data_IF_482383744660
#
_entry.id   IF_482383744660
#
_cell.length_a   1.000
_cell.length_b   1.000
_cell.length_c   1.000
_cell.angle_alpha   90.00
_cell.angle_beta   90.00
_cell.angle_gamma   90.00
#
_symmetry.space_group_name_H-M   'P 1'
#
loop_
_entity.id
_entity.type
_entity.pdbx_description
1 polymer ?
#
# COMPACT_ATOMS: atom_id res chain seq x y z
N UNK A 1 5.00 -19.75 20.44
CA UNK A 1 4.46 -19.59 21.48
C UNK A 1 2.68 -20.51 21.45
N UNK A 2 1.92 -19.57 20.32
CA UNK A 2 0.44 -20.05 20.73
C UNK A 2 0.32 -21.50 20.70
N UNK A 3 1.07 -21.65 18.75
CA UNK A 3 0.24 -23.38 18.03
C UNK A 3 1.43 -24.44 19.67
N UNK A 4 2.38 -23.95 20.29
CA UNK A 4 3.05 -24.93 21.19
C UNK A 4 2.07 -24.88 22.44
N UNK A 5 1.11 -24.08 22.47
CA UNK A 5 1.12 -24.02 24.09
C UNK A 5 -0.52 -23.96 24.42
N UNK A 6 -1.05 -23.50 23.24
CA UNK A 6 -2.79 -23.46 22.77
C UNK A 6 -3.39 -24.21 21.41
N UNK A 7 -2.30 -24.77 20.87
CA UNK A 7 -2.65 -25.37 19.47
C UNK A 7 -3.67 -24.85 18.66
N UNK A 8 -3.74 -23.67 18.70
CA UNK A 8 -4.52 -22.36 17.88
C UNK A 8 -3.50 -21.38 17.50
N UNK A 9 -3.97 -21.25 15.90
CA UNK A 9 -3.13 -19.85 15.30
C UNK A 9 -3.20 -18.55 16.47
N UNK A 10 -2.14 -17.79 16.31
CA UNK A 10 -2.10 -16.65 17.02
C UNK A 10 -2.59 -15.87 16.19
N UNK A 11 -4.15 -15.08 16.97
CA UNK A 11 -4.53 -13.86 15.97
C UNK A 11 -4.20 -13.20 15.91
N UNK A 12 -4.36 -12.72 15.26
CA UNK A 12 -3.50 -10.97 13.94
C UNK A 12 -3.37 -10.16 15.18
N UNK A 13 -4.85 -9.65 15.69
CA UNK A 13 -4.73 -9.12 16.68
C UNK A 13 -4.12 -8.78 18.04
N UNK A 14 -3.37 -9.98 17.92
CA UNK A 14 -2.63 -10.59 19.40
C UNK A 14 -1.38 -10.17 18.80
N UNK A 15 -0.56 -9.64 17.74
CA UNK A 15 1.24 -9.05 17.27
C UNK A 15 0.89 -7.97 17.37
N UNK A 16 0.28 -7.48 18.52
CA UNK A 16 0.66 -6.25 19.33
C UNK A 16 2.18 -6.17 20.30
N UNK A 17 2.21 -7.43 20.40
CA UNK A 17 3.85 -7.94 21.45
C UNK A 17 4.91 -7.49 20.64
N UNK A 18 4.90 -7.00 19.15
CA UNK A 18 6.50 -6.80 18.12
C UNK A 18 6.00 -5.25 18.59
N UNK A 19 5.15 -4.15 18.36
CA UNK A 19 5.44 -3.13 18.94
C UNK A 19 6.19 -2.68 20.12
N UNK A 20 5.92 -3.81 21.88
CA UNK A 20 6.65 -3.80 22.74
C UNK A 20 8.22 -3.87 22.72
N UNK A 21 8.67 -5.24 21.55
CA UNK A 21 10.00 -5.60 21.23
C UNK A 21 10.49 -4.29 20.60
N UNK A 22 9.66 -3.40 19.49
CA UNK A 22 10.54 -2.53 18.89
C UNK A 22 10.46 -1.02 19.78
N UNK A 23 9.95 -1.12 20.77
CA UNK A 23 10.19 0.03 21.66
C UNK A 23 10.98 -0.05 22.36
N UNK A 24 11.59 -1.28 23.34
CA UNK A 24 12.68 -1.30 24.09
C UNK A 24 13.76 -0.74 23.96
N UNK A 25 14.43 -0.52 22.46
CA UNK A 25 15.67 -0.32 22.05
C UNK A 25 15.39 0.96 21.92
N UNK A 26 14.39 1.84 21.80
CA UNK A 26 13.85 3.74 21.78
C UNK A 26 14.24 4.40 23.26
N UNK A 27 14.41 3.35 24.39
CA UNK A 27 14.32 3.93 25.44
C UNK A 27 15.22 3.99 26.66
N UNK A 28 16.16 2.67 25.58
CA UNK A 28 17.69 2.49 26.48
C UNK A 28 18.68 2.91 25.71
N UNK A 29 19.53 3.33 26.65
CA UNK A 29 20.74 3.51 26.26
C UNK A 29 21.84 2.76 25.24
N UNK A 30 22.44 3.02 24.21
CA UNK A 30 23.29 2.44 23.23
C UNK A 30 22.97 0.88 22.43
N UNK A 31 21.31 1.59 22.18
CA UNK A 31 20.63 0.61 21.42
C UNK A 31 20.67 1.66 20.51
N UNK A 32 20.08 0.91 18.90
CA UNK A 32 19.34 1.98 18.01
C UNK A 32 18.39 1.00 17.88
N UNK A 33 16.80 1.99 17.26
CA UNK A 33 15.83 1.95 16.86
C UNK A 33 15.97 0.27 15.59
N UNK A 34 14.65 0.20 15.28
CA UNK A 34 14.91 -0.99 13.97
C UNK A 34 14.41 0.04 13.13
N UNK A 35 15.29 0.26 12.20
CA UNK A 35 14.81 1.04 11.23
C UNK A 35 14.08 0.19 9.89
N UNK A 36 13.25 -0.42 10.31
CA UNK A 36 12.27 -0.97 9.24
C UNK A 36 10.64 -0.75 9.79
N UNK A 37 9.79 -0.12 9.13
CA UNK A 37 8.44 -0.49 8.59
C UNK A 37 7.75 -1.49 8.11
N UNK A 38 6.73 -1.96 9.13
CA UNK A 38 6.15 -3.45 8.89
C UNK A 38 4.98 -3.11 8.14
N UNK A 39 4.47 -4.18 7.32
CA UNK A 39 2.93 -3.95 7.04
C UNK A 39 2.93 -5.67 7.09
N UNK A 40 1.70 -5.79 7.96
CA UNK A 40 1.47 -7.20 8.17
C UNK A 40 -0.05 -7.24 7.98
N UNK A 41 0.02 -8.60 7.18
CA UNK A 41 -0.92 -8.68 6.68
C UNK A 41 -1.65 -10.41 7.03
N UNK A 42 -3.29 -10.44 7.59
CA UNK A 42 -3.40 -11.73 7.90
C UNK A 42 -4.42 -11.94 8.04
N UNK A 43 -5.43 -13.57 8.30
CA UNK A 43 -6.71 -13.82 8.32
C UNK A 43 -6.84 -14.34 9.74
N UNK A 44 -7.77 -13.68 10.40
CA UNK A 44 -8.47 -14.39 11.36
C UNK A 44 -9.68 -14.75 11.25
N UNK A 45 -10.55 -13.83 12.19
CA UNK A 45 -12.34 -13.81 12.06
C UNK A 45 -12.41 -13.06 10.70
N UNK A 46 -11.50 -12.19 10.61
CA UNK A 46 -11.72 -10.89 9.26
C UNK A 46 -10.53 -10.86 8.51
N UNK A 47 -10.33 -10.40 7.75
CA UNK A 47 -8.94 -9.83 7.22
C UNK A 47 -8.36 -8.70 7.69
N UNK A 48 -7.03 -8.83 8.38
CA UNK A 48 -6.39 -7.04 9.24
C UNK A 48 -5.14 -7.22 8.11
N UNK A 49 -5.33 -5.88 8.40
CA UNK A 49 -4.04 -4.87 7.91
C UNK A 49 -3.08 -4.06 8.63
N UNK A 50 -1.62 -4.71 9.39
CA UNK A 50 -1.38 -3.60 10.54
C UNK A 50 0.00 -2.95 9.91
N UNK A 51 -0.34 -1.56 9.85
CA UNK A 51 1.01 -1.07 9.77
C UNK A 51 1.76 -0.66 10.92
N UNK A 52 3.10 -1.16 11.06
CA UNK A 52 3.96 -0.63 12.27
C UNK A 52 5.19 0.60 11.94
N UNK A 53 5.33 1.44 12.08
CA UNK A 53 6.10 2.46 11.46
C UNK A 53 7.46 2.84 12.70
N UNK A 54 6.73 2.86 13.89
CA UNK A 54 7.56 3.42 15.11
C UNK A 54 7.17 2.53 16.47
N UNK A 55 7.07 1.60 16.56
CA UNK A 55 6.47 0.42 17.79
C UNK A 55 4.80 1.22 18.05
N UNK A 56 4.27 1.80 17.58
CA UNK A 56 3.05 1.93 17.33
C UNK A 56 2.13 1.24 16.46
N UNK A 57 0.99 0.79 16.25
CA UNK A 57 -0.12 -0.23 14.94
C UNK A 57 -1.14 0.44 14.68
N UNK A 58 -1.34 0.39 13.85
CA UNK A 58 -2.41 1.17 13.08
C UNK A 58 -3.51 -0.26 12.22
N UNK A 59 -4.60 -0.64 12.89
CA UNK A 59 -5.48 -0.67 11.78
C UNK A 59 -5.89 -0.46 10.64
N UNK A 60 -5.84 -1.04 9.49
CA UNK A 60 -5.79 -0.29 8.17
C UNK A 60 -7.10 -1.23 7.66
N UNK A 61 -7.19 -0.64 6.43
CA UNK A 61 -8.50 -1.19 5.53
C UNK A 61 -6.81 -1.14 4.09
N UNK A 62 -6.43 -0.33 4.05
CA UNK A 62 -5.22 -0.43 2.93
C UNK A 62 -4.48 0.79 3.31
N UNK A 63 -3.38 0.36 3.11
CA UNK A 63 -1.65 0.97 3.60
C UNK A 63 -0.88 0.91 2.80
N UNK A 64 0.00 1.89 2.24
CA UNK A 64 1.14 1.42 1.35
C UNK A 64 2.30 2.28 2.64
N UNK A 65 3.71 1.85 2.32
CA UNK A 65 4.70 2.42 3.08
C UNK A 65 5.90 2.00 2.25
N UNK A 66 7.12 3.19 2.44
CA UNK A 66 8.25 3.03 1.17
C UNK A 66 8.58 4.08 0.39
N UNK A 67 9.30 3.91 -0.48
CA UNK A 67 9.31 5.32 -0.92
C UNK A 67 7.95 5.69 -1.74
N UNK A 68 7.47 6.74 -2.32
CA UNK A 68 6.77 7.48 -3.04
C UNK A 68 5.14 6.81 -2.55
N UNK A 69 4.95 6.15 -1.57
CA UNK A 69 4.08 5.42 -0.77
C UNK A 69 3.19 6.87 -0.66
N UNK A 70 2.85 7.85 -0.68
CA UNK A 70 2.37 8.75 -1.47
C UNK A 70 1.16 8.89 -2.12
N UNK A 71 1.58 8.66 -3.53
CA UNK A 71 0.89 8.43 -4.29
C UNK A 71 0.04 7.18 -4.51
N UNK A 72 0.50 5.75 -3.79
CA UNK A 72 -0.60 4.78 -3.55
C UNK A 72 -1.31 5.26 -3.11
N UNK A 73 -1.64 5.61 -1.53
CA UNK A 73 -2.21 5.98 -0.87
C UNK A 73 -3.70 6.99 -1.15
N UNK A 74 -3.09 7.76 -2.16
CA UNK A 74 -3.97 8.82 -2.94
C UNK A 74 -5.01 8.26 -3.79
N UNK A 75 -4.48 7.00 -4.65
CA UNK A 75 -5.10 6.26 -5.21
C UNK A 75 -5.88 5.25 -3.87
N UNK A 76 -5.70 4.69 -3.32
CA UNK A 76 -6.69 3.78 -2.19
C UNK A 76 -7.44 4.83 -1.64
N UNK A 77 -7.54 5.58 -1.57
CA UNK A 77 -8.27 6.94 -0.58
C UNK A 77 -9.38 6.92 -1.72
N UNK A 78 -9.06 7.36 -2.88
CA UNK A 78 -10.22 7.16 -4.00
C UNK A 78 -10.90 6.03 -4.29
N UNK A 79 -10.31 4.86 -3.87
CA UNK A 79 -11.27 3.53 -4.32
C UNK A 79 -11.09 2.83 -2.83
N UNK A 80 -11.98 3.07 -1.68
CA UNK A 80 -11.75 2.63 -0.54
C UNK A 80 -12.94 1.28 -0.58
N UNK A 81 -13.81 1.53 -1.47
CA UNK A 81 -15.35 0.40 -1.55
C UNK A 81 -14.36 -1.06 -1.92
N UNK A 82 -13.48 -1.83 -1.12
CA UNK A 82 -12.88 -3.41 -1.29
C UNK A 82 -13.70 -3.85 -0.94
N UNK A 83 -15.11 -3.72 -0.07
CA UNK A 83 -16.14 -5.21 0.56
C UNK A 83 -16.54 -6.11 -0.40
N UNK A 84 -16.68 -5.30 -1.66
CA UNK A 84 -17.11 -6.05 -2.91
C UNK A 84 -16.57 -6.55 -3.73
N UNK A 85 -15.43 -6.49 -3.76
CA UNK A 85 -14.16 -6.88 -4.65
C UNK A 85 -14.01 -7.93 -4.78
N UNK A 86 -13.73 -8.90 -6.03
CA UNK A 86 -13.22 -10.54 -6.14
C UNK A 86 -11.71 -10.26 -6.02
N UNK A 87 -11.29 -11.28 -5.27
CA UNK A 87 -9.67 -11.36 -4.97
C UNK A 87 -9.14 -10.67 -6.38
N UNK A 88 -9.70 -11.19 -7.55
CA UNK A 88 -8.35 -10.99 -9.13
C UNK A 88 -8.51 -8.73 -8.86
N UNK A 89 -10.05 -8.84 -8.60
CA UNK A 89 -9.96 -7.04 -8.97
C UNK A 89 -9.30 -6.50 -7.99
N UNK A 90 -9.26 -7.23 -6.36
CA UNK A 90 -8.68 -6.74 -5.37
C UNK A 90 -7.14 -6.69 -5.73
N UNK A 91 -6.59 -7.38 -6.11
CA UNK A 91 -5.18 -7.64 -6.73
C UNK A 91 -4.70 -5.98 -7.70
N UNK A 92 -6.07 -6.18 -8.62
CA UNK A 92 -5.26 -5.24 -9.43
C UNK A 92 -5.57 -3.96 -8.88
N UNK A 93 -6.53 -3.72 -7.99
CA UNK A 93 -5.72 -2.57 -6.85
C UNK A 93 -4.90 -2.30 -6.75
N UNK A 94 -4.38 -3.10 -6.10
CA UNK A 94 -2.99 -2.94 -5.46
C UNK A 94 -2.29 -2.98 -6.27
N UNK A 95 -2.02 -3.40 -7.68
CA UNK A 95 -1.26 -3.59 -8.61
C UNK A 95 -1.33 -1.92 -8.97
N UNK A 96 -2.33 -1.32 -9.39
CA UNK A 96 -2.54 0.14 -9.97
C UNK A 96 -2.04 1.24 -8.99
N UNK A 97 -2.35 0.98 -7.42
CA UNK A 97 -1.89 1.77 -6.58
C UNK A 97 -0.46 1.79 -6.40
N UNK A 98 0.03 0.51 -6.73
CA UNK A 98 1.93 0.39 -6.74
C UNK A 98 2.25 1.09 -8.30
N UNK A 99 1.80 1.56 -9.07
CA UNK A 99 2.24 1.41 -10.43
C UNK A 99 2.26 2.68 -10.01
N UNK A 100 1.42 3.67 -9.64
CA UNK A 100 1.47 5.21 -9.45
C UNK A 100 2.80 5.48 -8.84
N UNK A 101 3.40 4.70 -7.99
CA UNK A 101 4.74 4.51 -6.94
C UNK A 101 6.02 4.85 -8.28
N UNK A 102 6.01 4.40 -9.50
CA UNK A 102 6.79 4.32 -10.45
C UNK A 102 6.90 5.53 -11.50
N UNK A 103 8.02 5.88 -11.67
CA UNK A 103 8.22 6.92 -12.28
C UNK A 103 7.35 6.68 -14.05
N UNK A 104 6.96 7.50 -15.10
CA UNK A 104 6.18 7.43 -16.06
C UNK A 104 6.87 6.75 -17.04
N UNK A 105 7.72 6.41 -16.74
CA UNK A 105 8.93 5.97 -17.96
C UNK A 105 9.26 4.26 -17.73
N UNK A 106 8.25 3.95 -16.54
CA UNK A 106 8.42 2.65 -15.74
C UNK A 106 7.43 1.76 -15.67
N UNK A 107 6.90 0.70 -16.17
CA UNK A 107 5.39 -0.13 -15.85
C UNK A 107 6.15 -1.21 -14.91
N UNK A 108 5.27 -1.77 -14.35
CA UNK A 108 5.32 -2.97 -13.64
C UNK A 108 5.46 -4.60 -14.44
N UNK A 109 6.59 -5.58 -13.74
CA UNK A 109 6.82 -6.23 -14.92
C UNK A 109 7.31 -7.31 -13.57
N UNK A 110 7.03 -9.03 -14.30
CA UNK A 110 6.87 -9.98 -13.35
C UNK A 110 8.29 -9.96 -12.62
N UNK A 111 9.73 -9.35 -12.86
CA UNK A 111 10.68 -9.04 -11.84
C UNK A 111 10.15 -8.08 -11.39
N UNK A 112 10.13 -7.38 -11.07
CA UNK A 112 9.87 -6.24 -10.00
C UNK A 112 8.42 -6.12 -8.93
N UNK A 113 7.82 -7.04 -9.47
CA UNK A 113 6.73 -7.59 -8.11
C UNK A 113 6.60 -8.47 -7.91
N UNK A 114 5.89 -8.76 -6.24
CA UNK A 114 6.02 -9.50 -5.75
C UNK A 114 4.38 -9.60 -5.02
N UNK A 115 3.84 -10.57 -4.82
CA UNK A 115 2.22 -10.60 -4.44
C UNK A 115 2.01 -11.39 -3.39
N UNK A 116 1.42 -11.07 -2.08
CA UNK A 116 1.33 -12.27 -1.15
C UNK A 116 -0.19 -12.08 -0.53
N UNK A 117 -0.86 -13.31 -0.76
CA UNK A 117 -2.22 -13.06 -0.87
C UNK A 117 -2.61 -14.18 0.52
N UNK A 118 -3.61 -13.82 1.54
CA UNK A 118 -4.04 -14.72 2.31
C UNK A 118 -5.40 -14.51 2.64
N UNK A 119 -5.92 -15.53 3.20
CA UNK A 119 -7.73 -15.10 2.87
C UNK A 119 -8.12 -16.24 4.17
N UNK A 120 -9.68 -16.72 3.98
CA UNK A 120 -9.86 -17.84 4.67
C UNK A 120 -9.36 -19.40 4.61
N UNK A 121 -9.43 -19.58 3.29
CA UNK A 121 -9.63 -20.79 3.14
C UNK A 121 -8.02 -20.76 2.12
N UNK A 122 -7.02 -20.38 2.22
CA UNK A 122 -5.68 -19.61 2.10
C UNK A 122 -5.05 -19.17 2.91
N UNK A 123 -4.26 -20.32 3.12
CA UNK A 123 -2.32 -19.75 3.79
C UNK A 123 -1.91 -18.75 3.10
N UNK A 124 -1.29 -18.00 3.44
CA UNK A 124 -0.44 -17.12 3.24
C UNK A 124 0.26 -17.71 2.08
N UNK A 125 0.53 -17.34 0.52
CA UNK A 125 0.96 -17.50 -0.70
C UNK A 125 1.46 -16.40 -0.70
N UNK A 126 2.97 -16.48 -1.36
CA UNK A 126 3.58 -15.64 -2.15
C UNK A 126 3.72 -16.26 -3.84
N UNK A 127 3.48 -14.73 -4.65
CA UNK A 127 3.65 -15.30 -5.63
C UNK A 127 4.78 -14.17 -6.15
N UNK A 128 5.73 -14.80 -6.83
CA UNK A 128 6.89 -14.20 -7.63
C UNK A 128 7.27 -14.73 -9.22
N UNK A 129 7.89 -14.08 -9.85
CA UNK A 129 7.96 -14.39 -11.76
C UNK A 129 6.91 -14.65 -12.19
N UNK A 130 7.04 -15.52 -12.64
CA UNK A 130 5.77 -16.34 -13.71
C UNK A 130 4.77 -16.41 -13.13
N UNK A 131 4.70 -16.41 -11.65
CA UNK A 131 3.46 -16.90 -10.96
C UNK A 131 2.41 -15.28 -11.31
N UNK A 132 3.15 -14.10 -11.26
CA UNK A 132 2.62 -12.78 -10.99
C UNK A 132 2.28 -12.60 -12.43
N UNK A 133 2.38 -13.20 -13.70
CA UNK A 133 1.98 -13.27 -14.84
C UNK A 133 0.31 -12.96 -15.28
N UNK A 134 -0.53 -13.98 -14.57
CA UNK A 134 -1.91 -13.71 -14.66
C UNK A 134 -2.19 -12.27 -13.83
N UNK A 135 -1.77 -12.16 -13.26
CA UNK A 135 -2.22 -10.87 -12.68
C UNK A 135 -1.77 -9.32 -13.43
N UNK A 136 -0.75 -9.65 -13.83
CA UNK A 136 -0.13 -8.45 -14.98
C UNK A 136 -0.79 -8.24 -16.25
N UNK A 137 -1.16 -9.74 -16.77
CA UNK A 137 -2.17 -9.77 -18.01
C UNK A 137 -3.30 -8.78 -17.80
N UNK A 138 -3.96 -9.09 -17.13
CA UNK A 138 -5.44 -8.64 -16.86
C UNK A 138 -5.21 -7.02 -16.36
N UNK A 139 -3.81 -6.05 -16.59
CA UNK A 139 -3.75 -5.03 -16.27
C UNK A 139 -3.90 -3.50 -17.13
N UNK A 140 -4.98 -3.08 -17.43
CA UNK A 140 -5.22 -1.75 -17.92
C UNK A 140 -3.83 -1.09 -18.62
N UNK A 141 -3.27 -0.64 -19.81
CA UNK A 141 -2.47 -0.12 -20.01
C UNK A 141 -2.38 1.36 -19.73
N UNK A 142 -1.86 2.35 -19.15
CA UNK A 142 -1.57 3.86 -18.27
C UNK A 142 -1.95 4.55 -19.01
N UNK A 143 -3.78 5.17 -18.80
CA UNK A 143 -4.16 6.35 -19.94
C UNK A 143 -3.07 7.33 -19.68
N UNK A 144 -2.66 7.65 -20.94
CA UNK A 144 -1.30 8.90 -21.53
C UNK A 144 -2.26 9.79 -20.58
N UNK A 145 -1.83 10.37 -19.64
CA UNK A 145 -1.55 12.00 -18.87
C UNK A 145 -1.37 12.74 -20.13
N UNK A 146 -2.35 13.02 -20.82
CA UNK A 146 -1.97 13.94 -21.79
C UNK A 146 -1.40 15.24 -21.31
N UNK A 147 -0.32 15.73 -21.43
CA UNK A 147 0.33 17.16 -20.68
C UNK A 147 -0.71 18.06 -21.13
N UNK A 148 -0.97 18.61 -19.47
CA UNK A 148 -1.96 19.45 -19.17
C UNK A 148 -1.71 20.86 -19.98
N UNK A 149 -2.21 21.28 -21.40
CA UNK A 149 -1.97 22.43 -21.69
C UNK A 149 -1.12 23.66 -21.10
N UNK A 150 -0.25 24.06 -21.30
CA UNK A 150 0.50 25.19 -20.78
C UNK A 150 -0.43 26.05 -20.24
N UNK A 151 -0.16 26.46 -19.07
CA UNK A 151 -1.33 27.70 -18.62
C UNK A 151 -1.22 28.65 -19.11
N UNK A 152 -2.30 29.38 -19.62
CA UNK A 152 -2.08 30.49 -19.83
C UNK A 152 -1.67 31.65 -19.10
N UNK A 153 -0.47 32.39 -19.25
CA UNK A 153 -0.33 33.60 -18.58
C UNK A 153 -1.55 34.91 -18.71
N UNK A 154 -1.54 35.77 -17.74
CA UNK A 154 -2.74 35.97 -17.14
C UNK A 154 -1.99 37.37 -18.03
N UNK A 155 -3.56 37.27 -19.10
CA UNK A 155 -3.81 38.88 -19.74
C UNK A 155 -3.78 39.71 -18.90
N UNK A 156 -2.86 40.31 -19.04
CA UNK A 156 -3.12 42.37 -18.53
C UNK A 156 -4.13 42.86 -18.97
N UNK A 157 -4.96 43.02 -18.12
CA UNK A 157 -6.63 43.81 -18.40
C UNK A 157 -5.41 45.38 -18.44
N UNK A 158 -5.32 46.10 -19.75
CA UNK A 158 -5.28 47.46 -19.81
C UNK A 158 -6.66 48.14 -19.19
N UNK A 159 -6.63 48.47 -18.52
CA UNK A 159 -7.46 49.73 -17.72
C UNK A 159 -7.71 50.77 -19.19
N UNK A 160 -8.43 51.11 -19.81
CA UNK A 160 -8.98 51.81 -20.68
C UNK A 160 -9.74 53.01 -19.56
N UNK A 161 -9.09 54.82 -19.98
CA UNK A 161 -9.79 55.46 -19.31
C UNK A 161 -10.94 55.76 -19.39
N UNK A 162 -12.24 56.29 -18.69
CA UNK A 162 -13.55 56.43 -18.44
C UNK A 162 -13.30 58.02 -19.20
N UNK A 163 -13.81 58.53 -20.30
CA UNK A 163 -14.22 59.78 -20.29
C UNK A 163 -15.89 59.96 -20.96
N UNK A 164 -16.30 61.08 -19.91
CA UNK A 164 -17.45 61.78 -19.93
C UNK A 164 -18.78 61.51 -18.93
#
# INVERSE_FOLDING_TARGET
DSRFVFDRPLPVSRLVPIGSKTQIPTQRYGRRPYGVGLLIAGYDDMPHIFQCPSANYFDCKAMSIGARSQSARTYLERHMEFSDCNLNELVKHGLHALRETLPAEQDLTTKNVSIGIVGKDLEFTIYDDDEVSPFLEGLEERPQRKPAPPAEEPVEKQEEPMEH
#
